data_IF_636786476172
#
_entry.id   IF_636786476172
#
_cell.length_a   1.000
_cell.length_b   1.000
_cell.length_c   1.000
_cell.angle_alpha   90.00
_cell.angle_beta   90.00
_cell.angle_gamma   90.00
#
_symmetry.space_group_name_H-M   'P 1'
#
loop_
_entity.id
_entity.type
_entity.pdbx_description
1 polymer ?
#
# COMPACT_ATOMS: atom_id res chain seq x y z
N UNK A 1 -26.26 19.24 8.60
CA UNK A 1 -24.58 18.79 9.47
C UNK A 1 -23.96 19.47 8.74
N UNK A 2 -23.12 19.80 9.71
CA UNK A 2 -21.52 20.39 9.32
C UNK A 2 -20.80 19.65 8.18
N UNK A 3 -20.65 20.72 7.17
CA UNK A 3 -19.90 19.77 5.89
C UNK A 3 -18.57 19.31 6.57
N UNK A 4 -17.95 19.94 7.82
CA UNK A 4 -16.59 19.17 8.47
C UNK A 4 -16.95 18.18 8.44
N UNK A 5 -17.78 17.73 9.06
CA UNK A 5 -18.34 16.13 9.38
C UNK A 5 -18.30 14.97 8.49
N UNK A 6 -18.11 15.48 7.47
CA UNK A 6 -18.51 14.69 6.04
C UNK A 6 -16.90 14.36 5.46
N UNK A 7 -16.64 15.68 5.17
CA UNK A 7 -14.83 15.68 4.72
C UNK A 7 -13.84 14.73 5.80
N UNK A 8 -14.08 14.86 6.91
CA UNK A 8 -13.41 14.22 8.20
C UNK A 8 -13.82 12.67 8.15
N UNK A 9 -14.85 12.39 7.63
CA UNK A 9 -15.36 10.85 7.45
C UNK A 9 -14.34 10.02 6.45
N UNK A 10 -14.86 10.92 4.86
CA UNK A 10 -14.04 10.96 3.41
C UNK A 10 -12.25 10.86 3.56
N UNK A 11 -11.96 11.73 4.71
CA UNK A 11 -10.54 11.87 4.70
C UNK A 11 -10.12 10.48 5.14
N UNK A 12 -10.38 9.94 6.22
CA UNK A 12 -10.44 8.75 7.02
C UNK A 12 -10.73 7.17 6.14
N UNK A 13 -11.61 7.01 5.08
CA UNK A 13 -11.54 6.21 4.31
C UNK A 13 -10.79 6.09 3.32
N UNK A 14 -10.09 7.57 2.98
CA UNK A 14 -9.12 7.66 1.80
C UNK A 14 -7.88 7.11 1.96
N UNK A 15 -7.25 7.61 3.59
CA UNK A 15 -6.27 6.67 4.05
C UNK A 15 -6.39 5.29 4.72
N UNK A 16 -7.79 4.85 4.82
CA UNK A 16 -7.51 3.01 4.73
C UNK A 16 -7.74 2.75 4.20
N UNK A 17 -8.21 3.16 2.58
CA UNK A 17 -8.18 2.74 1.14
C UNK A 17 -6.61 2.70 0.86
N UNK A 18 -5.86 3.68 1.27
CA UNK A 18 -4.79 3.99 0.68
C UNK A 18 -3.62 2.76 1.42
N UNK A 19 -3.61 2.33 2.48
CA UNK A 19 -3.17 1.17 3.66
C UNK A 19 -3.30 -0.04 2.47
N UNK A 20 -4.78 0.07 2.55
CA UNK A 20 -5.22 -1.69 1.83
C UNK A 20 -4.41 -1.55 0.76
N UNK A 21 -4.78 -0.99 -0.32
CA UNK A 21 -3.77 -1.01 -1.68
C UNK A 21 -2.20 -0.95 -1.47
N UNK A 22 -1.92 -0.15 -0.80
CA UNK A 22 -0.45 -0.40 -0.54
C UNK A 22 -0.21 -2.18 0.09
N UNK A 23 -1.29 -2.32 0.81
CA UNK A 23 -0.65 -3.88 1.27
C UNK A 23 -1.20 -4.83 0.23
N UNK A 24 -2.23 -4.91 -0.59
CA UNK A 24 -2.60 -5.24 -1.83
C UNK A 24 -1.43 -5.46 -2.98
N UNK A 25 -1.05 -4.45 -3.05
CA UNK A 25 0.64 -3.78 -3.22
C UNK A 25 1.62 -5.15 -3.64
N UNK A 26 1.79 -5.05 -2.52
CA UNK A 26 3.34 -6.06 -2.02
C UNK A 26 2.55 -7.29 -1.72
N UNK A 27 1.75 -7.98 -1.63
CA UNK A 27 1.25 -9.42 -1.67
C UNK A 27 1.10 -9.71 -2.80
N UNK A 28 0.55 -8.90 -4.15
CA UNK A 28 0.64 -9.23 -5.35
C UNK A 28 2.03 -9.27 -5.99
N UNK A 29 2.55 -8.37 -6.20
CA UNK A 29 4.16 -8.40 -6.40
C UNK A 29 5.00 -9.31 -5.44
N UNK A 30 5.08 -9.57 -4.47
CA UNK A 30 5.41 -10.78 -3.88
C UNK A 30 5.20 -12.10 -4.25
N UNK A 31 4.08 -12.35 -4.33
CA UNK A 31 3.50 -13.72 -5.04
C UNK A 31 3.90 -14.13 -6.40
N UNK A 32 3.79 -12.99 -6.94
CA UNK A 32 4.60 -12.89 -8.31
C UNK A 32 6.01 -13.57 -8.59
N UNK A 33 6.46 -12.85 -7.63
CA UNK A 33 8.37 -12.88 -7.29
C UNK A 33 8.68 -13.81 -7.36
N UNK A 34 8.11 -14.31 -5.81
CA UNK A 34 8.60 -15.63 -4.49
C UNK A 34 7.34 -16.65 -4.47
N UNK A 35 6.25 -16.29 -4.97
CA UNK A 35 4.73 -17.09 -5.03
C UNK A 35 4.83 -18.53 -5.75
N UNK A 36 4.24 -19.44 -5.69
CA UNK A 36 3.88 -20.21 -6.30
C UNK A 36 2.79 -20.22 -7.59
N UNK A 37 2.57 -19.04 -8.13
CA UNK A 37 1.63 -18.25 -8.46
C UNK A 37 1.74 -19.05 -10.05
N UNK A 38 0.06 -19.15 -11.13
CA UNK A 38 0.61 -19.40 -12.26
C UNK A 38 1.79 -19.42 -12.81
N UNK A 39 2.35 -19.40 -14.19
CA UNK A 39 2.24 -20.85 -14.29
C UNK A 39 3.27 -21.59 -13.09
N UNK A 40 2.61 -22.76 -12.35
CA UNK A 40 2.97 -23.32 -10.69
C UNK A 40 4.69 -23.43 -10.91
N UNK A 41 5.20 -22.59 -10.69
CA UNK A 41 6.86 -22.93 -10.71
C UNK A 41 7.61 -23.36 -9.98
N UNK A 42 8.66 -23.51 -9.61
CA UNK A 42 9.66 -22.93 -8.14
C UNK A 42 9.81 -21.37 -8.38
N UNK A 43 10.35 -20.84 -7.22
CA UNK A 43 10.58 -19.80 -6.61
C UNK A 43 11.32 -18.96 -7.73
N UNK A 44 12.89 -20.19 -8.20
CA UNK A 44 14.10 -19.89 -8.67
C UNK A 44 13.59 -19.32 -10.34
N UNK A 45 12.40 -20.27 -10.87
CA UNK A 45 12.41 -20.04 -12.14
C UNK A 45 11.23 -18.83 -12.35
N UNK A 46 10.53 -18.21 -10.88
CA UNK A 46 9.84 -17.00 -11.05
C UNK A 46 11.05 -15.57 -11.21
N UNK A 47 11.63 -16.04 -10.52
CA UNK A 47 12.78 -14.78 -10.59
C UNK A 47 13.76 -15.23 -11.68
N UNK A 48 13.59 -16.22 -12.95
CA UNK A 48 14.15 -15.67 -13.84
C UNK A 48 14.15 -14.73 -14.83
N UNK A 49 12.60 -14.46 -14.40
CA UNK A 49 11.98 -13.45 -15.25
C UNK A 49 11.57 -12.25 -14.74
N UNK A 50 11.79 -11.68 -13.11
CA UNK A 50 11.38 -10.79 -12.31
C UNK A 50 12.80 -10.13 -11.58
N UNK A 51 13.17 -9.08 -11.93
CA UNK A 51 13.97 -8.03 -11.11
C UNK A 51 13.75 -8.71 -9.17
N UNK A 52 14.42 -8.54 -8.88
CA UNK A 52 14.28 -8.12 -7.37
C UNK A 52 13.31 -7.56 -6.98
N UNK A 53 11.95 -7.58 -6.58
CA UNK A 53 10.83 -6.26 -6.43
C UNK A 53 11.49 -6.01 -5.33
N UNK A 54 12.15 -6.25 -4.34
CA UNK A 54 12.39 -5.15 -2.89
C UNK A 54 13.08 -4.21 -2.73
N UNK A 55 13.58 -4.09 -3.76
CA UNK A 55 14.41 -2.22 -4.04
C UNK A 55 12.90 -1.57 -4.36
N UNK A 56 12.05 -1.72 -5.02
CA UNK A 56 11.15 -0.73 -5.79
C UNK A 56 9.83 -1.07 -4.03
N UNK A 57 9.64 -1.89 -4.10
CA UNK A 57 8.85 -2.32 -2.46
C UNK A 57 9.25 -0.98 -1.93
N UNK A 58 10.66 -0.86 -1.36
CA UNK A 58 10.97 -0.20 -0.08
C UNK A 58 10.74 1.03 -0.64
N UNK A 59 10.94 1.59 -1.62
CA UNK A 59 10.82 2.78 -2.36
C UNK A 59 9.35 2.86 -1.86
N UNK A 60 8.44 2.13 -2.62
CA UNK A 60 6.80 2.67 -2.66
C UNK A 60 6.41 2.68 -1.32
N UNK A 61 6.67 1.84 -0.26
CA UNK A 61 6.12 1.63 0.96
C UNK A 61 6.89 2.22 1.85
N UNK A 62 7.75 3.65 1.72
CA UNK A 62 8.82 4.62 2.45
C UNK A 62 7.68 5.62 2.12
N UNK A 63 7.30 6.04 0.80
CA UNK A 63 6.64 6.71 0.69
C UNK A 63 5.07 6.85 1.22
N UNK A 64 4.74 5.46 0.84
CA UNK A 64 3.22 5.70 1.73
C UNK A 64 2.96 5.66 2.50
N UNK A 65 4.04 5.44 3.32
CA UNK A 65 4.11 5.41 4.95
C UNK A 65 4.18 7.29 5.20
N UNK A 66 5.19 7.79 4.56
CA UNK A 66 5.40 9.02 5.08
C UNK A 66 3.75 9.84 4.79
N UNK A 67 3.41 9.87 3.29
CA UNK A 67 1.63 10.58 2.71
C UNK A 67 0.49 9.82 4.09
N UNK A 68 0.89 8.53 4.57
CA UNK A 68 -0.35 7.82 5.64
C UNK A 68 -0.16 8.26 6.64
N UNK A 69 0.98 9.04 7.42
CA UNK A 69 1.53 9.51 8.65
C UNK A 69 0.89 11.15 8.39
N UNK A 70 1.51 11.83 7.64
CA UNK A 70 1.41 12.83 7.32
C UNK A 70 -0.10 13.26 7.15
N UNK A 71 -1.24 12.88 6.55
CA UNK A 71 -2.59 12.28 6.02
C UNK A 71 -2.88 12.24 7.54
N UNK A 72 -2.87 11.18 8.55
CA UNK A 72 -3.47 10.98 9.81
C UNK A 72 -2.95 12.08 10.78
N UNK A 73 -1.72 12.44 10.65
CA UNK A 73 -1.81 14.13 11.41
C UNK A 73 -2.67 15.30 11.22
N UNK A 74 -2.91 15.52 10.00
CA UNK A 74 -3.63 16.21 9.44
C UNK A 74 -5.25 15.93 10.31
N UNK A 75 -5.47 14.93 9.24
CA UNK A 75 -6.79 14.43 9.87
C UNK A 75 -7.03 14.36 11.40
N UNK A 76 -5.90 14.15 12.14
CA UNK A 76 -6.27 14.08 13.70
C UNK A 76 -6.78 15.72 14.18
N UNK A 77 -5.70 16.66 13.63
CA UNK A 77 -5.43 17.91 13.60
C UNK A 77 -7.54 18.28 13.62
N UNK A 78 -7.61 18.20 12.52
CA UNK A 78 -9.12 18.61 11.80
C UNK A 78 -10.14 17.69 13.09
N UNK A 79 -9.65 16.89 14.28
CA UNK A 79 -10.80 16.33 15.67
C UNK A 79 -10.70 17.71 16.42
N UNK A 80 -9.86 18.41 16.72
CA UNK A 80 -9.65 19.42 17.58
C UNK A 80 -10.03 20.97 17.37
#
# INVERSE_FOLDING_TARGET
MRKSSIARFLAGVVLLALVVAVAAFNVINLDEAYGSGEPYYSRTTNMDKWSDPLPVLAVVDGVAVIVIAVGFLLWRRMRG
#
